data_IF_901899897430
#
_entry.id   IF_901899897430
#
_cell.length_a   1.000
_cell.length_b   1.000
_cell.length_c   1.000
_cell.angle_alpha   90.00
_cell.angle_beta   90.00
_cell.angle_gamma   90.00
#
_symmetry.space_group_name_H-M   'P 1'
#
loop_
_entity.id
_entity.type
_entity.pdbx_description
1 polymer ?
#
# COMPACT_ATOMS: atom_id res chain seq x y z
N UNK A 1 -3.45 0.70 -33.26
CA UNK A 1 -3.40 0.43 -31.37
C UNK A 1 -1.84 1.62 -30.65
N UNK A 2 -2.37 2.09 -29.72
CA UNK A 2 -0.90 2.98 -29.19
C UNK A 2 0.17 2.14 -28.25
N UNK A 3 1.37 2.61 -29.08
CA UNK A 3 2.62 2.20 -28.71
C UNK A 3 2.79 2.28 -27.28
N UNK A 4 2.99 1.31 -26.53
CA UNK A 4 3.15 1.33 -24.64
C UNK A 4 4.53 1.44 -24.58
N UNK A 5 4.84 2.27 -24.21
CA UNK A 5 6.13 2.91 -23.74
C UNK A 5 7.29 2.59 -22.74
N UNK A 6 6.58 1.99 -21.78
CA UNK A 6 6.88 1.26 -20.50
C UNK A 6 5.84 0.58 -20.21
N UNK A 7 5.95 -0.85 -20.14
CA UNK A 7 5.12 -1.76 -19.22
C UNK A 7 5.25 -1.68 -17.94
N UNK A 8 3.80 -1.54 -16.92
CA UNK A 8 3.70 -1.49 -15.15
C UNK A 8 3.49 -2.66 -14.84
N UNK A 9 3.72 -3.30 -13.83
CA UNK A 9 3.44 -3.87 -12.83
C UNK A 9 2.93 -3.44 -11.52
N UNK A 10 1.40 -3.32 -11.10
CA UNK A 10 0.96 -3.22 -10.19
C UNK A 10 0.69 -4.20 -9.47
N UNK A 11 1.11 -3.88 -8.34
CA UNK A 11 1.10 -5.39 -7.16
C UNK A 11 0.75 -4.60 -5.90
N UNK A 12 -0.32 -5.11 -5.76
CA UNK A 12 -1.28 -4.96 -4.12
C UNK A 12 -1.35 -5.98 -3.21
N UNK A 13 -0.35 -5.64 -2.29
CA UNK A 13 -0.45 -7.06 -0.69
C UNK A 13 -1.23 -6.19 0.12
N UNK A 14 -2.19 -7.16 0.17
CA UNK A 14 -3.48 -6.83 1.25
C UNK A 14 -2.83 -6.92 2.84
N UNK A 15 -3.35 -5.75 3.71
CA UNK A 15 -3.35 -6.15 5.27
C UNK A 15 -1.53 -5.58 5.47
N UNK A 16 -0.55 -5.02 3.83
CA UNK A 16 0.41 -4.88 4.19
C UNK A 16 0.44 -3.03 4.89
N UNK A 17 0.78 -3.05 6.08
CA UNK A 17 0.66 -1.21 6.60
C UNK A 17 1.93 -1.41 6.94
N UNK A 18 2.33 -0.21 7.24
CA UNK A 18 3.53 0.45 8.25
C UNK A 18 3.13 1.45 9.50
N UNK A 19 3.79 0.58 10.46
CA UNK A 19 3.50 1.06 11.62
C UNK A 19 4.56 1.42 12.82
N UNK A 20 5.01 1.60 13.34
CA UNK A 20 6.27 2.65 13.55
C UNK A 20 6.29 1.25 15.06
N UNK A 21 5.12 0.81 15.86
CA UNK A 21 5.19 -0.26 16.83
C UNK A 21 5.52 -1.78 16.26
N UNK A 22 6.53 -2.50 16.99
CA UNK A 22 7.35 -3.44 16.79
C UNK A 22 6.93 -4.55 17.77
N UNK A 23 5.62 -4.09 18.64
CA UNK A 23 5.17 -5.10 19.31
C UNK A 23 3.69 -5.72 18.31
N UNK A 24 3.77 -7.40 17.86
CA UNK A 24 2.50 -7.85 17.44
C UNK A 24 3.02 -7.72 15.70
N UNK A 25 3.90 -7.02 15.58
CA UNK A 25 4.27 -6.15 14.07
C UNK A 25 4.59 -7.66 13.32
N UNK A 26 3.84 -8.11 12.31
CA UNK A 26 4.19 -9.23 11.55
C UNK A 26 4.73 -8.83 10.48
N UNK A 27 5.02 -7.91 10.13
CA UNK A 27 5.92 -6.96 8.76
C UNK A 27 7.16 -6.81 9.50
N UNK A 28 7.30 -6.13 10.66
CA UNK A 28 8.93 -5.20 10.89
C UNK A 28 9.39 -6.56 11.60
N UNK A 29 8.80 -7.71 12.16
CA UNK A 29 9.52 -8.92 12.50
C UNK A 29 9.62 -10.45 11.48
N UNK A 30 9.14 -9.81 10.06
CA UNK A 30 9.25 -11.10 9.19
C UNK A 30 10.78 -10.44 8.23
N UNK A 31 11.41 -11.83 7.94
CA UNK A 31 12.39 -11.26 7.09
C UNK A 31 11.40 -11.06 5.72
N UNK A 32 11.99 -9.94 5.36
CA UNK A 32 11.24 -9.12 4.32
C UNK A 32 12.52 -8.37 3.09
N UNK A 33 13.22 -9.06 2.74
CA UNK A 33 14.39 -8.44 1.90
C UNK A 33 14.14 -7.79 0.51
N UNK A 34 13.33 -8.49 0.16
CA UNK A 34 12.59 -7.70 -1.38
C UNK A 34 12.06 -6.53 -1.05
N UNK A 35 10.66 -6.35 -0.02
CA UNK A 35 10.37 -5.00 0.27
C UNK A 35 11.23 -4.05 1.08
N UNK A 36 12.34 -4.34 1.79
CA UNK A 36 13.36 -3.72 2.12
C UNK A 36 13.95 -2.75 1.07
N UNK A 37 14.34 -4.05 0.64
CA UNK A 37 15.10 -3.21 -0.91
C UNK A 37 14.35 -2.06 -1.94
N UNK A 38 12.89 -2.61 -1.98
CA UNK A 38 11.81 -1.66 -2.41
C UNK A 38 11.87 -0.11 -2.21
N UNK A 39 11.95 -0.29 -0.77
CA UNK A 39 11.30 0.58 0.08
C UNK A 39 12.78 1.87 0.58
N UNK A 40 14.01 0.82 0.62
CA UNK A 40 15.47 1.97 0.67
C UNK A 40 15.17 3.31 -0.42
N UNK A 41 14.84 3.06 -1.56
CA UNK A 41 15.28 3.86 -2.52
C UNK A 41 13.88 5.27 -2.53
N UNK A 42 13.60 5.55 -3.88
CA UNK A 42 12.62 6.39 -4.23
C UNK A 42 11.09 5.65 -4.26
N UNK A 43 10.68 6.03 -2.82
CA UNK A 43 9.28 5.21 -2.66
C UNK A 43 8.36 6.29 -1.79
N UNK A 44 6.98 5.97 -2.00
CA UNK A 44 6.42 7.41 -0.85
C UNK A 44 5.33 6.57 0.05
N UNK A 45 4.81 7.19 1.13
CA UNK A 45 3.54 6.37 1.87
C UNK A 45 2.26 7.29 1.28
N UNK A 46 1.32 6.64 1.47
CA UNK A 46 -0.10 6.73 0.78
C UNK A 46 -1.03 6.42 2.01
N UNK A 47 -2.06 7.30 1.90
CA UNK A 47 -3.20 7.01 3.03
C UNK A 47 -4.28 6.13 2.71
N UNK A 48 -4.65 5.10 3.17
CA UNK A 48 -5.27 3.64 2.82
C UNK A 48 -6.48 3.68 3.89
N UNK A 49 -7.16 5.06 4.21
CA UNK A 49 -7.90 4.88 5.49
C UNK A 49 -8.23 6.12 5.66
N UNK A 50 -10.15 6.11 5.90
CA UNK A 50 -11.05 7.38 6.48
C UNK A 50 -10.94 8.00 5.05
N UNK A 51 -11.29 9.82 5.63
CA UNK A 51 -11.91 10.24 4.34
C UNK A 51 -10.73 10.44 3.11
N UNK A 52 -9.43 10.37 3.15
CA UNK A 52 -8.48 9.73 1.73
C UNK A 52 -8.79 8.65 0.84
N UNK A 53 -9.77 7.64 0.95
CA UNK A 53 -10.48 6.45 0.72
C UNK A 53 -12.12 6.58 0.46
N UNK A 54 -12.65 7.92 0.96
CA UNK A 54 -13.96 7.92 0.53
C UNK A 54 -14.82 7.54 2.16
N UNK A 55 -14.08 6.83 3.36
CA UNK A 55 -14.71 6.69 4.33
C UNK A 55 -14.75 7.27 5.63
N UNK A 56 -16.04 7.81 6.38
CA UNK A 56 -15.70 8.70 7.30
C UNK A 56 -14.82 8.64 8.10
N UNK A 57 -14.24 9.64 8.93
CA UNK A 57 -13.13 9.90 9.75
C UNK A 57 -12.96 8.73 10.64
N UNK A 58 -11.69 8.56 11.14
CA UNK A 58 -11.11 7.27 11.44
C UNK A 58 -11.46 6.17 11.17
N UNK A 59 -12.39 5.46 10.33
CA UNK A 59 -12.45 4.07 9.84
C UNK A 59 -11.48 3.43 8.78
N UNK A 60 -11.10 2.12 9.56
CA UNK A 60 -10.15 1.46 9.36
C UNK A 60 -10.48 1.22 7.51
N UNK A 61 -9.18 1.53 6.74
CA UNK A 61 -9.70 0.59 5.29
C UNK A 61 -10.07 -0.38 5.14
N UNK A 62 -10.22 -1.04 4.01
CA UNK A 62 -10.85 -2.57 3.83
C UNK A 62 -9.87 -2.86 2.16
N UNK A 63 -10.26 -4.12 2.00
CA UNK A 63 -9.75 -4.60 0.88
C UNK A 63 -10.67 -4.02 -0.53
N UNK A 64 -11.80 -3.87 -0.37
CA UNK A 64 -12.47 -3.51 -1.23
C UNK A 64 -12.43 -2.04 -1.56
N UNK A 65 -12.62 -1.03 -0.41
CA UNK A 65 -12.14 -0.07 -0.26
C UNK A 65 -10.94 0.57 -1.01
N UNK A 66 -9.84 -0.36 -0.51
CA UNK A 66 -8.32 0.41 -0.67
C UNK A 66 -8.14 -0.52 -2.33
N UNK A 67 -8.82 -1.17 -2.98
CA UNK A 67 -8.79 -1.60 -4.02
C UNK A 67 -9.78 -1.19 -5.49
N UNK A 68 -10.90 0.00 -4.29
CA UNK A 68 -11.43 0.96 -5.39
C UNK A 68 -10.65 2.45 -5.55
N UNK A 69 -10.26 2.64 -4.14
CA UNK A 69 -9.16 3.87 -4.18
C UNK A 69 -7.94 3.68 -5.13
N UNK A 70 -7.48 2.98 -5.73
CA UNK A 70 -6.09 2.30 -6.45
C UNK A 70 -6.78 2.27 -7.93
N UNK A 71 -7.66 2.36 -8.26
CA UNK A 71 -8.83 2.09 -9.64
C UNK A 71 -9.08 3.57 -10.06
N UNK A 72 -9.13 4.38 -9.05
CA UNK A 72 -9.38 5.97 -9.43
C UNK A 72 -8.81 6.30 -8.92
N UNK A 73 -7.54 6.01 -9.15
CA UNK A 73 -6.02 7.30 -8.90
C UNK A 73 -5.73 7.33 -10.09
#
# INVERSE_FOLDING_TARGET
MAKVANRVCLIVIDGWGLSDESNGNAIKNANTPVMDGLCSGNWTQIEAHGLHVGLPEGLMGNSEVSVFAFLEL
#
